data_IF_173842880896
#
_entry.id   IF_173842880896
#
_cell.length_a   1.000
_cell.length_b   1.000
_cell.length_c   1.000
_cell.angle_alpha   90.00
_cell.angle_beta   90.00
_cell.angle_gamma   90.00
#
_symmetry.space_group_name_H-M   'P 1'
#
loop_
_entity.id
_entity.type
_entity.pdbx_description
1 polymer ?
#
# COMPACT_ATOMS: atom_id res chain seq x y z
N UNK A 1 -1.23 8.46 -33.30
CA UNK A 1 0.94 8.08 -32.41
C UNK A 1 1.87 9.92 -31.99
N UNK A 2 1.47 10.60 -33.40
CA UNK A 2 2.42 11.64 -33.04
C UNK A 2 1.86 12.93 -32.38
N UNK A 3 0.32 13.46 -32.29
CA UNK A 3 -0.45 13.83 -31.76
C UNK A 3 -0.02 13.60 -29.67
N UNK A 4 -0.23 12.23 -29.52
CA UNK A 4 0.02 11.52 -28.39
C UNK A 4 1.07 12.28 -27.88
N UNK A 5 2.63 12.07 -28.56
CA UNK A 5 3.77 12.34 -28.41
C UNK A 5 3.75 13.74 -28.37
N UNK A 6 3.16 14.58 -29.08
CA UNK A 6 3.01 15.92 -29.02
C UNK A 6 2.91 16.85 -28.03
N UNK A 7 1.23 15.73 -27.32
CA UNK A 7 0.67 16.21 -26.21
C UNK A 7 2.08 15.95 -24.82
N UNK A 8 2.24 15.13 -24.63
CA UNK A 8 3.11 14.70 -23.91
C UNK A 8 4.59 15.31 -23.74
N UNK A 9 5.20 16.27 -24.43
CA UNK A 9 5.94 16.81 -24.69
C UNK A 9 5.72 18.23 -24.05
N UNK A 10 4.42 19.12 -25.15
CA UNK A 10 3.90 19.94 -23.77
C UNK A 10 3.39 19.92 -23.10
N UNK A 11 2.78 18.86 -22.26
CA UNK A 11 2.69 18.78 -20.89
C UNK A 11 4.08 18.50 -20.10
N UNK A 12 4.98 18.12 -20.65
CA UNK A 12 6.84 18.43 -20.14
C UNK A 12 7.18 19.31 -19.95
N UNK A 13 7.26 20.27 -21.26
CA UNK A 13 7.60 21.95 -21.14
C UNK A 13 6.72 22.56 -20.33
N UNK A 14 5.30 22.41 -19.91
CA UNK A 14 4.58 23.07 -18.94
C UNK A 14 4.72 22.44 -17.49
N UNK A 15 5.35 21.27 -17.25
CA UNK A 15 5.74 21.20 -15.61
C UNK A 15 7.29 21.40 -15.55
N UNK A 16 8.43 21.85 -16.85
CA UNK A 16 9.28 22.74 -16.47
C UNK A 16 9.08 23.92 -16.02
N UNK A 17 7.88 24.99 -16.03
CA UNK A 17 7.92 26.36 -16.02
C UNK A 17 7.22 26.45 -14.84
N UNK A 18 6.54 25.42 -14.34
CA UNK A 18 5.54 25.88 -12.96
C UNK A 18 6.37 25.82 -11.94
N UNK A 19 6.13 26.81 -10.84
CA UNK A 19 6.39 27.04 -9.65
C UNK A 19 5.74 26.09 -8.94
N UNK A 20 6.57 24.95 -8.11
CA UNK A 20 5.82 24.06 -7.04
C UNK A 20 5.38 24.39 -6.30
N UNK A 21 6.03 25.34 -5.85
CA UNK A 21 5.78 26.22 -4.03
C UNK A 21 4.56 26.80 -4.03
N UNK A 22 3.85 27.06 -5.66
CA UNK A 22 2.45 27.73 -5.41
C UNK A 22 1.33 26.33 -5.67
N UNK A 23 1.75 25.15 -6.20
CA UNK A 23 0.97 24.21 -6.48
C UNK A 23 0.54 23.11 -4.86
N UNK A 24 -0.86 23.31 -4.84
CA UNK A 24 -1.30 21.98 -3.81
C UNK A 24 -1.06 20.89 -3.82
N UNK A 25 -1.20 20.25 -2.88
CA UNK A 25 -0.73 18.82 -2.71
C UNK A 25 -1.54 18.12 -3.69
N UNK A 26 -3.20 18.10 -4.32
CA UNK A 26 -3.36 17.91 -4.73
C UNK A 26 -2.62 17.62 -6.46
N UNK A 27 -2.26 18.99 -6.73
CA UNK A 27 -1.67 19.30 -8.39
C UNK A 27 -0.54 18.59 -7.97
N UNK A 28 0.63 18.73 -7.04
CA UNK A 28 1.99 17.79 -6.81
C UNK A 28 1.28 16.24 -6.93
N UNK A 29 0.51 15.89 -6.21
CA UNK A 29 -0.10 14.04 -6.70
C UNK A 29 -0.35 14.19 -8.48
N UNK A 30 -0.77 15.18 -8.82
CA UNK A 30 -0.88 14.87 -10.75
C UNK A 30 -0.52 15.05 -11.35
N UNK A 31 0.86 16.24 -10.89
CA UNK A 31 2.00 16.11 -12.14
C UNK A 31 3.04 15.70 -12.27
N UNK A 32 3.83 15.34 -10.53
CA UNK A 32 5.11 14.70 -10.15
C UNK A 32 4.50 13.16 -9.91
N UNK A 33 3.82 13.09 -8.80
CA UNK A 33 3.97 11.98 -8.05
C UNK A 33 3.36 10.50 -8.84
N UNK A 34 2.14 11.02 -9.47
CA UNK A 34 1.39 9.49 -10.32
C UNK A 34 1.85 9.56 -11.32
N UNK A 35 2.42 10.49 -11.90
CA UNK A 35 3.25 10.13 -12.97
C UNK A 35 4.80 9.76 -13.18
N UNK A 36 5.07 9.74 -12.05
CA UNK A 36 6.58 9.13 -11.60
C UNK A 36 6.18 7.60 -11.21
N UNK A 37 5.09 7.35 -9.96
CA UNK A 37 4.79 6.30 -9.94
C UNK A 37 4.24 5.05 -11.06
N UNK A 38 3.81 6.29 -12.35
CA UNK A 38 3.24 5.50 -13.58
C UNK A 38 4.40 4.67 -14.43
N UNK A 39 5.16 5.63 -14.36
CA UNK A 39 6.29 5.30 -15.16
C UNK A 39 7.50 4.37 -15.00
N UNK A 40 7.20 3.80 -13.64
CA UNK A 40 7.82 2.61 -12.41
C UNK A 40 6.36 1.62 -12.94
N UNK A 41 5.88 1.63 -13.57
CA UNK A 41 4.61 0.39 -13.51
C UNK A 41 3.53 0.29 -12.88
N UNK A 42 3.71 1.35 -11.87
CA UNK A 42 2.23 1.57 -10.94
C UNK A 42 1.20 2.17 -11.87
N UNK A 43 0.25 1.38 -11.95
CA UNK A 43 -0.87 1.69 -13.06
C UNK A 43 -2.50 2.09 -12.03
N UNK A 44 -3.10 3.25 -11.79
CA UNK A 44 -4.28 3.26 -10.95
C UNK A 44 -5.41 2.22 -11.49
N UNK A 45 -6.01 1.83 -10.30
CA UNK A 45 -6.79 0.59 -10.54
C UNK A 45 -6.41 -0.76 -10.84
N UNK A 46 -5.28 -0.96 -10.91
CA UNK A 46 -4.74 -2.35 -10.98
C UNK A 46 -4.16 -2.73 -10.20
N UNK A 47 -2.58 -2.00 -9.98
CA UNK A 47 -1.85 -2.36 -8.90
C UNK A 47 -1.01 -0.98 -8.09
N UNK A 48 -2.34 0.16 -8.08
CA UNK A 48 -2.33 1.63 -7.32
C UNK A 48 -4.01 1.87 -6.86
N UNK A 49 -3.77 2.38 -5.66
CA UNK A 49 -5.15 2.52 -5.40
C UNK A 49 -5.18 4.12 -4.49
N UNK A 50 -5.73 4.99 -5.67
CA UNK A 50 -5.71 6.43 -4.67
C UNK A 50 -6.61 6.87 -3.99
N UNK A 51 -5.97 7.67 -2.41
CA UNK A 51 -7.33 8.26 -1.73
C UNK A 51 -7.77 7.28 -0.81
N UNK A 52 -7.00 5.72 -0.20
CA UNK A 52 -7.43 4.48 0.06
C UNK A 52 -7.88 4.74 1.54
N UNK A 53 -9.00 4.53 1.96
CA UNK A 53 -10.09 4.67 3.01
C UNK A 53 -9.63 3.65 3.74
N UNK A 54 -9.30 3.87 5.27
CA UNK A 54 -9.16 2.59 6.47
C UNK A 54 -9.59 3.25 7.52
N UNK A 55 -9.88 2.23 8.53
CA UNK A 55 -9.99 2.34 10.08
C UNK A 55 -8.93 1.98 11.05
N UNK A 56 -8.51 2.44 12.18
CA UNK A 56 -7.41 1.63 12.74
C UNK A 56 -8.04 0.58 13.54
N UNK A 57 -9.64 -0.03 12.99
CA UNK A 57 -10.39 -0.92 13.81
C UNK A 57 -10.69 -1.40 15.16
N UNK A 58 -10.16 0.54 15.74
CA UNK A 58 -10.29 0.57 17.16
C UNK A 58 -12.09 1.31 17.74
N UNK A 59 -13.03 0.53 17.93
CA UNK A 59 -13.82 0.85 18.66
C UNK A 59 -13.30 1.53 20.03
N UNK A 60 -13.46 3.12 20.47
CA UNK A 60 -13.41 3.26 22.06
C UNK A 60 -14.85 3.06 22.53
N UNK A 61 -14.86 2.52 23.15
CA UNK A 61 -16.10 2.39 23.92
C UNK A 61 -15.81 3.38 25.37
N UNK A 62 -16.63 4.69 25.49
CA UNK A 62 -16.34 5.31 26.90
C UNK A 62 -17.73 5.14 27.42
N UNK A 63 -18.10 4.54 28.48
CA UNK A 63 -19.38 4.24 28.99
C UNK A 63 -20.50 3.84 27.66
N UNK A 64 -21.57 4.30 27.58
CA UNK A 64 -22.37 4.07 26.65
C UNK A 64 -22.56 4.49 25.51
N UNK A 65 -21.70 5.48 24.71
CA UNK A 65 -21.47 5.81 23.64
C UNK A 65 -20.09 4.88 22.71
N UNK A 66 -20.74 4.47 21.81
CA UNK A 66 -19.31 3.81 20.59
C UNK A 66 -19.24 5.34 19.71
N UNK A 67 -18.21 5.88 19.67
CA UNK A 67 -17.00 6.59 18.55
C UNK A 67 -16.43 5.00 17.76
N UNK A 68 -16.72 5.13 16.82
CA UNK A 68 -15.49 4.77 15.48
C UNK A 68 -14.24 5.57 15.16
N UNK A 69 -13.30 4.78 15.59
CA UNK A 69 -11.82 5.85 15.19
C UNK A 69 -12.31 6.23 13.81
N UNK A 70 -11.82 7.85 13.38
CA UNK A 70 -11.94 8.84 12.58
C UNK A 70 -11.14 7.57 11.33
N UNK A 71 -11.80 7.93 10.43
CA UNK A 71 -11.28 7.03 9.03
C UNK A 71 -9.46 7.59 8.32
N UNK A 72 -8.98 6.96 8.18
CA UNK A 72 -7.76 7.25 7.34
C UNK A 72 -8.27 7.49 6.26
N UNK A 73 -7.44 8.05 5.31
CA UNK A 73 -7.38 7.70 3.99
C UNK A 73 -5.81 7.74 3.46
N UNK A 74 -5.19 7.15 2.93
CA UNK A 74 -3.92 7.30 2.09
C UNK A 74 -3.55 7.35 1.02
N UNK A 75 -2.93 8.78 0.72
CA UNK A 75 -2.89 9.15 -0.59
C UNK A 75 -2.61 7.97 -1.80
N UNK A 76 -2.04 7.17 -1.27
CA UNK A 76 -1.43 5.93 -2.68
C UNK A 76 -0.86 4.69 -1.84
N UNK A 77 -1.82 3.94 -2.32
CA UNK A 77 -1.47 2.08 -1.59
C UNK A 77 -1.30 1.06 -2.95
N UNK A 78 0.15 0.88 -2.54
CA UNK A 78 0.36 -0.06 -4.11
C UNK A 78 0.23 -1.37 -3.63
N UNK A 79 -0.12 -2.47 -4.54
CA UNK A 79 -0.31 -3.81 -5.05
C UNK A 79 0.40 -4.11 -5.67
N UNK A 80 1.12 -5.71 -5.33
CA UNK A 80 1.77 -6.75 -6.48
C UNK A 80 0.95 -7.96 -5.99
N UNK A 81 0.89 -8.79 -7.11
CA UNK A 81 -0.17 -10.27 -6.83
C UNK A 81 -1.36 -9.56 -6.11
N UNK A 82 -1.62 -8.65 -5.71
CA UNK A 82 -3.10 -8.67 -5.12
C UNK A 82 -3.30 -8.55 -3.76
N UNK A 83 -1.65 -8.00 -3.14
CA UNK A 83 -1.40 -8.23 -1.54
C UNK A 83 -0.72 -6.77 -1.73
N UNK A 84 -0.90 -6.02 -1.28
CA UNK A 84 -0.84 -4.77 -0.88
C UNK A 84 0.72 -4.36 -0.02
N UNK A 85 1.40 -4.02 -0.79
CA UNK A 85 3.15 -3.84 -0.23
C UNK A 85 3.79 -2.45 0.44
N UNK A 86 3.34 -1.49 -0.40
CA UNK A 86 3.81 0.12 0.16
C UNK A 86 2.45 0.74 -0.28
N UNK A 87 2.72 2.36 0.82
CA UNK A 87 2.06 3.12 1.15
C UNK A 87 3.04 4.29 0.61
N UNK A 88 1.97 5.67 0.11
CA UNK A 88 2.94 6.59 -0.31
C UNK A 88 2.04 7.93 -0.45
N UNK A 89 2.80 8.70 0.89
CA UNK A 89 1.82 10.08 1.76
C UNK A 89 2.75 11.31 0.66
N UNK A 90 1.57 12.08 0.03
CA UNK A 90 1.84 13.02 -0.81
C UNK A 90 1.93 14.54 0.18
N UNK A 91 2.61 15.57 0.41
CA UNK A 91 2.44 16.88 0.66
C UNK A 91 2.79 17.89 -0.50
N UNK A 92 2.30 18.91 -0.01
CA UNK A 92 2.70 20.22 -1.02
C UNK A 92 4.04 20.51 -1.35
N UNK A 93 4.71 21.54 -2.05
CA UNK A 93 5.94 21.51 -2.08
C UNK A 93 6.88 22.26 -1.33
N UNK A 94 6.11 22.92 -0.20
CA UNK A 94 6.19 24.27 0.92
C UNK A 94 6.43 22.99 1.57
N UNK A 95 6.54 21.60 1.85
CA UNK A 95 7.18 20.63 2.79
C UNK A 95 8.48 20.13 2.53
N UNK A 96 9.46 20.01 2.96
CA UNK A 96 10.60 19.07 2.73
C UNK A 96 10.16 17.41 2.44
N UNK A 97 11.00 16.73 2.14
CA UNK A 97 10.37 15.56 1.44
C UNK A 97 10.10 14.43 2.10
N UNK A 98 10.28 14.13 3.35
CA UNK A 98 10.38 13.76 4.30
C UNK A 98 8.96 14.32 5.51
N UNK A 99 8.05 15.17 4.91
CA UNK A 99 6.95 15.96 5.62
C UNK A 99 5.61 14.83 5.97
N UNK A 100 5.85 14.03 4.95
CA UNK A 100 4.66 12.76 4.87
C UNK A 100 5.36 11.56 5.60
N UNK A 101 6.59 11.17 6.01
CA UNK A 101 6.93 10.23 6.39
C UNK A 101 6.50 9.63 7.45
N UNK A 102 6.04 10.42 8.22
CA UNK A 102 5.73 9.57 9.91
C UNK A 102 4.39 8.88 9.75
N UNK A 103 3.24 9.92 8.67
CA UNK A 103 1.92 9.75 8.45
C UNK A 103 1.79 8.35 7.91
N UNK A 104 2.94 8.11 6.79
CA UNK A 104 3.29 7.32 6.02
C UNK A 104 3.77 5.43 6.99
N UNK A 105 4.27 5.81 7.45
CA UNK A 105 4.87 4.98 8.58
C UNK A 105 3.42 4.50 9.81
N UNK A 106 2.88 5.25 9.90
CA UNK A 106 2.04 4.90 11.00
C UNK A 106 0.81 4.13 9.91
N UNK A 107 0.56 4.49 8.98
CA UNK A 107 -0.55 3.75 7.90
C UNK A 107 0.42 2.49 7.57
N UNK A 108 1.48 2.34 7.26
CA UNK A 108 2.16 1.50 7.00
C UNK A 108 2.21 0.10 8.09
N UNK A 109 2.21 0.45 9.12
CA UNK A 109 1.75 -0.60 10.42
C UNK A 109 0.26 -0.86 10.63
N UNK A 110 -0.10 0.04 10.62
CA UNK A 110 -1.82 -0.49 10.33
C UNK A 110 -2.07 -1.16 9.32
N UNK A 111 -1.71 -1.48 8.20
CA UNK A 111 -1.87 -2.32 6.76
C UNK A 111 -1.16 -3.60 7.09
N UNK A 112 0.68 -3.24 8.13
CA UNK A 112 0.92 -4.61 7.62
C UNK A 112 1.98 -4.22 6.66
N UNK A 113 2.56 -3.01 5.71
CA UNK A 113 2.85 -3.23 5.00
C UNK A 113 4.84 -2.86 5.74
N UNK A 114 5.53 -3.26 4.24
CA UNK A 114 7.01 -3.27 4.43
C UNK A 114 7.98 -1.73 3.97
N UNK A 115 7.10 -1.15 3.01
CA UNK A 115 7.64 0.23 2.90
C UNK A 115 6.82 1.30 2.94
N UNK A 116 6.96 2.34 3.24
CA UNK A 116 6.42 3.44 3.35
C UNK A 116 7.15 4.82 2.61
N UNK A 117 6.55 5.62 2.10
CA UNK A 117 6.82 6.72 1.32
C UNK A 117 6.33 8.32 1.80
N UNK A 118 7.21 9.04 1.63
CA UNK A 118 6.47 10.33 1.65
C UNK A 118 7.32 10.73 0.49
N UNK A 119 6.41 11.83 -0.43
CA UNK A 119 6.76 12.85 -1.43
C UNK A 119 6.37 14.19 -1.60
N UNK A 120 7.24 15.27 -1.90
CA UNK A 120 6.44 16.65 -1.86
C UNK A 120 6.51 17.18 -3.59
N UNK A 121 6.95 15.71 -4.64
CA UNK A 121 7.08 16.23 -5.52
C UNK A 121 8.51 16.05 -6.12
N UNK A 122 9.96 16.60 -5.46
CA UNK A 122 10.97 16.41 -5.63
C UNK A 122 11.41 15.12 -5.76
N UNK A 123 11.41 14.60 -4.69
CA UNK A 123 11.58 13.08 -4.85
C UNK A 123 10.54 12.31 -3.79
N UNK A 124 11.30 10.84 -3.43
CA UNK A 124 10.64 10.28 -2.81
C UNK A 124 11.54 9.90 -1.42
N UNK A 125 11.02 9.87 -0.14
CA UNK A 125 11.89 9.66 1.10
C UNK A 125 11.03 8.34 1.35
N UNK A 126 11.92 7.10 1.22
CA UNK A 126 11.42 5.92 1.89
C UNK A 126 11.93 5.04 3.18
N UNK A 127 11.16 4.92 3.43
CA UNK A 127 10.86 4.29 5.36
C UNK A 127 11.24 2.84 4.45
N UNK A 128 11.97 1.81 4.99
CA UNK A 128 12.31 0.13 4.88
C UNK A 128 12.05 -0.31 6.16
N UNK A 129 10.78 -0.87 6.26
CA UNK A 129 10.62 -1.58 7.77
C UNK A 129 11.50 -3.08 7.71
N UNK A 130 11.91 -3.23 7.09
CA UNK A 130 12.85 -4.59 6.37
C UNK A 130 14.40 -4.43 7.26
N UNK A 131 14.90 -3.08 6.55
CA UNK A 131 16.24 -2.93 7.16
C UNK A 131 16.30 -1.65 8.54
N UNK A 132 15.05 -1.19 8.60
CA UNK A 132 15.32 0.12 9.32
C UNK A 132 15.69 1.77 8.68
N UNK A 133 16.05 1.13 7.72
CA UNK A 133 16.84 2.41 7.14
C UNK A 133 15.77 3.73 6.32
N UNK A 134 16.40 4.59 6.36
CA UNK A 134 15.90 6.00 5.61
C UNK A 134 16.36 6.10 4.15
N UNK A 135 15.77 6.40 2.73
CA UNK A 135 16.73 6.89 1.97
C UNK A 135 15.89 7.96 1.05
N UNK A 136 16.45 8.97 0.62
CA UNK A 136 16.08 9.59 -0.23
C UNK A 136 16.15 8.96 -1.80
N UNK A 137 15.14 9.07 -2.45
CA UNK A 137 15.21 8.55 -3.68
C UNK A 137 14.84 9.79 -4.92
N UNK A 138 15.12 9.42 -6.38
CA UNK A 138 14.62 10.70 -7.33
C UNK A 138 13.43 10.24 -7.39
N UNK A 139 12.44 11.12 -8.19
CA UNK A 139 11.06 10.52 -8.72
C UNK A 139 11.06 9.25 -10.07
N UNK A 140 12.33 9.65 -10.73
CA UNK A 140 12.75 8.78 -11.88
C UNK A 140 12.99 7.03 -11.32
N UNK A 141 13.66 7.21 -10.37
CA UNK A 141 14.30 5.95 -9.32
C UNK A 141 13.43 5.58 -8.57
N UNK A 142 12.14 5.41 -8.65
CA UNK A 142 11.09 4.69 -7.56
C UNK A 142 10.94 3.46 -8.22
N UNK A 143 11.09 2.47 -7.22
CA UNK A 143 11.18 1.17 -7.34
C UNK A 143 9.95 0.55 -8.10
N UNK A 144 10.35 -0.80 -9.23
CA UNK A 144 9.07 -1.45 -9.57
C UNK A 144 8.28 -2.30 -8.53
N UNK A 145 7.17 -2.76 -8.95
CA UNK A 145 6.41 -4.13 -8.06
C UNK A 145 7.45 -5.03 -7.72
N UNK A 146 7.88 -5.05 -8.50
CA UNK A 146 9.21 -6.52 -8.76
C UNK A 146 10.40 -6.34 -7.84
N UNK A 147 10.56 -5.12 -8.24
CA UNK A 147 11.96 -4.66 -6.93
C UNK A 147 11.58 -5.33 -5.83
N UNK A 148 10.09 -4.02 -5.49
CA UNK A 148 9.85 -3.93 -4.35
C UNK A 148 9.01 -5.38 -3.20
N UNK A 149 8.68 -6.02 -4.40
CA UNK A 149 8.31 -7.56 -3.66
C UNK A 149 9.47 -8.61 -3.81
N UNK A 150 10.63 -8.25 -4.67
CA UNK A 150 11.84 -9.10 -4.57
C UNK A 150 12.73 -9.04 -2.79
N UNK A 151 12.59 -7.37 -2.58
CA UNK A 151 13.13 -6.91 -1.40
C UNK A 151 12.18 -7.57 0.23
N UNK A 152 10.56 -8.03 -0.38
CA UNK A 152 9.97 -8.38 0.22
C UNK A 152 10.27 -9.84 0.97
N UNK A 153 10.26 -10.66 -0.16
CA UNK A 153 10.48 -12.31 -0.18
C UNK A 153 11.78 -12.06 0.37
N UNK A 154 12.93 -11.53 -0.68
CA UNK A 154 14.34 -11.85 0.48
C UNK A 154 14.41 -11.46 1.86
N UNK A 155 13.17 -10.72 2.70
CA UNK A 155 13.42 -10.94 3.88
C UNK A 155 12.79 -12.06 4.45
N UNK A 156 11.95 -12.66 3.90
CA UNK A 156 11.38 -14.05 4.16
C UNK A 156 11.80 -15.43 4.27
N UNK A 157 12.36 -15.54 3.42
CA UNK A 157 13.12 -16.88 3.35
C UNK A 157 12.11 -18.00 3.03
N UNK A 158 11.48 -17.84 1.91
CA UNK A 158 10.23 -18.56 1.93
C UNK A 158 11.34 -19.91 0.84
N UNK A 159 10.50 -21.23 1.43
CA UNK A 159 10.46 -21.73 0.21
C UNK A 159 9.79 -22.07 -0.81
N UNK A 160 10.19 -22.90 -1.78
CA UNK A 160 9.38 -22.45 -3.14
C UNK A 160 7.85 -23.33 -2.96
N UNK A 161 7.54 -24.62 -1.60
CA UNK A 161 6.67 -24.74 -1.55
C UNK A 161 5.66 -23.57 -0.52
N UNK A 162 6.14 -23.11 0.34
CA UNK A 162 5.74 -21.98 1.34
C UNK A 162 4.80 -21.16 -0.11
N UNK A 163 5.90 -20.36 -0.64
CA UNK A 163 5.71 -19.41 -1.68
C UNK A 163 4.57 -19.68 -2.78
N UNK A 164 4.41 -20.86 -2.55
CA UNK A 164 2.96 -21.48 -3.64
C UNK A 164 2.07 -21.23 -3.00
N UNK A 165 2.08 -21.73 -1.80
CA UNK A 165 0.66 -21.66 -0.58
C UNK A 165 0.40 -20.30 -0.35
N UNK A 166 1.48 -19.07 -0.13
CA UNK A 166 1.27 -17.99 0.44
C UNK A 166 0.52 -17.09 -0.87
N UNK A 167 0.99 -17.36 -1.89
CA UNK A 167 0.68 -16.32 -3.06
C UNK A 167 -0.91 -17.19 -3.64
N UNK A 168 -1.05 -17.94 -3.42
CA UNK A 168 -2.52 -18.22 -3.75
C UNK A 168 -3.44 -17.34 -3.86
N UNK A 169 -3.92 -16.83 -4.28
CA UNK A 169 -5.14 -15.62 -4.72
C UNK A 169 -6.48 -15.91 -3.75
N UNK A 170 -6.74 -14.60 -3.10
CA UNK A 170 -8.31 -15.01 -2.45
C UNK A 170 -9.14 -15.23 -3.46
N UNK A 171 -10.04 -16.35 -3.02
CA UNK A 171 -11.28 -16.39 -3.68
C UNK A 171 -12.09 -15.16 -3.81
N UNK A 172 -12.73 -15.25 -5.01
CA UNK A 172 -13.84 -13.59 -5.62
C UNK A 172 -14.40 -14.91 -6.30
N UNK A 173 -15.78 -14.45 -6.31
CA UNK A 173 -17.32 -14.66 -6.97
C UNK A 173 -17.60 -13.37 -7.45
N UNK A 174 -18.81 -13.21 -8.57
CA UNK A 174 -19.40 -12.07 -9.26
C UNK A 174 -20.02 -11.75 -7.44
N UNK A 175 -20.22 -11.94 -6.37
CA UNK A 175 -21.22 -11.08 -5.10
C UNK A 175 -19.92 -11.33 -3.79
N UNK A 176 -18.47 -11.02 -4.91
CA UNK A 176 -17.81 -11.44 -3.28
C UNK A 176 -17.46 -9.85 -3.37
N UNK A 177 -16.95 -9.85 -1.87
CA UNK A 177 -16.72 -8.24 -1.44
C UNK A 177 -14.81 -8.64 -1.19
N UNK A 178 -14.22 -7.37 -1.68
CA UNK A 178 -12.78 -7.69 -0.91
C UNK A 178 -12.75 -7.31 0.37
N UNK A 179 -11.80 -8.38 1.03
CA UNK A 179 -11.70 -8.59 2.34
C UNK A 179 -10.89 -6.98 2.84
N UNK A 180 -11.74 -6.85 4.03
CA UNK A 180 -11.18 -5.49 4.85
C UNK A 180 -9.61 -6.00 4.97
N UNK A 181 -9.01 -4.68 5.11
CA UNK A 181 -7.62 -4.64 5.24
C UNK A 181 -7.32 -5.59 6.61
N UNK A 182 -7.86 -5.39 7.82
CA UNK A 182 -7.96 -6.37 9.02
C UNK A 182 -7.92 -8.01 8.92
N UNK A 183 -9.04 -8.39 7.92
CA UNK A 183 -9.55 -9.90 7.64
C UNK A 183 -8.31 -10.12 6.51
N UNK A 184 -8.03 -9.31 5.18
CA UNK A 184 -6.60 -9.59 4.49
C UNK A 184 -4.49 -10.07 5.41
N UNK A 185 -4.57 -9.21 6.45
CA UNK A 185 -4.22 -9.66 7.46
C UNK A 185 -4.07 -10.58 8.22
N UNK A 186 -5.23 -10.67 8.70
CA UNK A 186 -5.35 -12.10 9.80
C UNK A 186 -5.37 -13.51 8.81
N UNK A 187 -5.83 -13.36 7.53
CA UNK A 187 -5.80 -14.81 6.39
C UNK A 187 -4.24 -14.85 6.24
N UNK A 188 -3.74 -13.40 5.68
CA UNK A 188 -2.23 -13.75 5.09
C UNK A 188 -1.50 -14.50 6.35
N UNK A 189 -1.44 -13.80 7.53
CA UNK A 189 -0.32 -14.65 8.45
C UNK A 189 -0.88 -15.61 9.06
N UNK A 190 -1.90 -16.00 9.07
CA UNK A 190 -2.69 -17.29 9.17
C UNK A 190 -1.75 -18.76 8.26
N UNK A 191 -2.07 -17.79 6.85
CA UNK A 191 -1.99 -18.89 5.98
C UNK A 191 -0.31 -19.15 6.27
N UNK A 192 1.11 -17.93 6.47
CA UNK A 192 1.97 -17.83 6.24
C UNK A 192 2.45 -19.00 7.35
N UNK A 193 1.55 -18.79 8.60
CA UNK A 193 2.47 -19.51 9.65
C UNK A 193 1.83 -21.03 9.69
N UNK A 194 0.68 -21.67 8.97
CA UNK A 194 0.53 -22.74 8.57
C UNK A 194 1.83 -23.35 7.69
N UNK A 195 1.97 -22.62 6.36
CA UNK A 195 2.82 -22.51 5.37
C UNK A 195 4.46 -22.91 6.05
N UNK A 196 4.49 -22.39 7.26
CA UNK A 196 6.06 -22.93 8.08
C UNK A 196 5.68 -23.76 9.14
N UNK A 197 4.55 -24.59 8.68
CA UNK A 197 4.60 -25.77 9.62
C UNK A 197 4.15 -25.45 11.17
N UNK A 198 3.12 -24.07 11.41
CA UNK A 198 2.83 -24.25 12.58
C UNK A 198 1.24 -25.15 12.69
N UNK A 199 1.87 -26.00 13.73
CA UNK A 199 -0.21 -26.55 13.56
C UNK A 199 -1.67 -25.98 14.32
N UNK A 200 -1.07 -24.84 15.10
CA UNK A 200 -2.21 -24.09 15.82
C UNK A 200 -1.74 -22.84 15.82
N UNK A 201 -3.06 -22.01 15.53
CA UNK A 201 -3.30 -20.44 15.21
C UNK A 201 -4.06 -19.61 15.71
N UNK A 202 -3.85 -19.54 16.60
CA UNK A 202 -5.27 -18.54 17.38
C UNK A 202 -5.94 -17.33 16.23
N UNK A 203 -6.86 -16.90 16.15
CA UNK A 203 -7.63 -15.32 15.38
C UNK A 203 -8.31 -15.07 16.15
N UNK A 204 -7.94 -14.08 16.85
CA UNK A 204 -8.92 -13.25 17.62
C UNK A 204 -9.80 -12.14 16.67
N UNK A 205 -11.14 -12.34 16.47
CA UNK A 205 -11.97 -11.36 15.80
C UNK A 205 -13.10 -11.05 16.72
N UNK A 206 -13.49 -9.64 16.69
CA UNK A 206 -14.78 -8.94 17.16
C UNK A 206 -16.01 -9.61 16.36
N UNK A 207 -17.22 -9.71 16.97
CA UNK A 207 -18.19 -10.29 16.53
C UNK A 207 -18.76 -9.02 15.33
N UNK A 208 -19.30 -9.60 14.32
CA UNK A 208 -19.31 -8.77 13.68
C UNK A 208 -18.65 -8.51 12.24
N UNK A 209 -17.18 -8.78 12.51
CA UNK A 209 -16.05 -8.57 12.02
C UNK A 209 -15.96 -9.94 10.39
N UNK A 210 -16.57 -10.37 10.35
CA UNK A 210 -16.35 -11.42 9.27
C UNK A 210 -15.80 -12.43 9.22
N UNK A 211 -15.90 -13.15 10.56
CA UNK A 211 -15.10 -14.80 11.02
C UNK A 211 -15.38 -15.50 10.22
N UNK A 212 -16.47 -15.96 9.35
CA UNK A 212 -16.47 -16.70 9.09
C UNK A 212 -15.96 -16.67 7.10
N UNK A 213 -15.92 -15.44 6.84
CA UNK A 213 -15.66 -14.77 5.68
C UNK A 213 -13.64 -15.11 5.29
N UNK A 214 -13.36 -14.84 6.95
CA UNK A 214 -12.08 -14.98 6.99
C UNK A 214 -11.48 -16.38 7.12
N UNK A 215 -12.34 -17.63 7.89
CA UNK A 215 -12.39 -18.75 8.04
C UNK A 215 -12.01 -19.27 6.82
N UNK A 216 -13.15 -19.11 5.19
CA UNK A 216 -13.61 -19.53 4.20
C UNK A 216 -12.02 -19.29 3.56
N UNK A 217 -11.85 -18.52 3.56
CA UNK A 217 -10.54 -17.83 2.78
C UNK A 217 -9.25 -18.50 3.54
N UNK A 218 -8.87 -18.59 4.60
CA UNK A 218 -7.34 -19.40 5.35
C UNK A 218 -7.67 -20.66 4.26
N UNK A 219 -9.09 -22.04 4.56
CA UNK A 219 -9.34 -22.72 4.19
C UNK A 219 -9.16 -23.12 2.44
N UNK A 220 -9.56 -22.01 1.91
CA UNK A 220 -9.75 -21.65 -0.10
C UNK A 220 -8.07 -21.92 -0.03
N UNK A 221 -7.13 -20.95 0.58
CA UNK A 221 -5.44 -20.98 0.43
C UNK A 221 -4.94 -21.82 0.40
N UNK A 222 -5.13 -22.55 1.34
CA UNK A 222 -4.87 -24.05 1.95
C UNK A 222 -4.91 -24.74 1.06
N UNK A 223 -5.79 -25.18 0.04
CA UNK A 223 -6.15 -25.97 -0.44
C UNK A 223 -5.89 -26.11 -1.88
#
# INVERSE_FOLDING_TARGET
>A
RLACQQLQIIKQLIVMEVNKKELKEQEIRTLFITPALQRKGWAVSVNMREEYYFTDGRVLVIGNHHSVAEGKKADYLLYHKGKPIAVVEAKDNKHDVGGGIQQAMDYAQILDLKFAYSSNGDAFLEHDFITGKETEIKLEDFPTKEELYSRYLASKNYTSEELNIIETPFYYDAHSHEPRYYQRIAVDRTVEAIARGQQRVLVVMATGTGKTFTAFQIIHKLH
#
